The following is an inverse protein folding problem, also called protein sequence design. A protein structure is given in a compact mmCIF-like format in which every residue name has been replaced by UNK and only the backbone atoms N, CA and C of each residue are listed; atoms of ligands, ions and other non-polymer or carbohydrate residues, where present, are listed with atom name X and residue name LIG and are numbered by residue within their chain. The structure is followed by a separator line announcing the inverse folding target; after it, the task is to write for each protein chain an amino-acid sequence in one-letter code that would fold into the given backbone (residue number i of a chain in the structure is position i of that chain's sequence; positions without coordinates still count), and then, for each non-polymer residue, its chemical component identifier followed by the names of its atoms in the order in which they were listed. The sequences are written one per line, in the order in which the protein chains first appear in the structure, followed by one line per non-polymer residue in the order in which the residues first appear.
data_IF_176285216157
#
_entry.id   IF_176285216157
#
_cell.length_a   1.000
_cell.length_b   1.000
_cell.length_c   1.000
_cell.angle_alpha   90.00
_cell.angle_beta   90.00
_cell.angle_gamma   90.00
#
_symmetry.space_group_name_H-M   'P 1'
#
loop_
_entity.id
_entity.type
_entity.pdbx_description
1 polymer ?
#
# COMPACT_ATOMS: atom_id res chain seq x y z
N UNK A 1 27.23 35.83 4.16
CA UNK A 1 25.50 35.86 3.79
C UNK A 1 25.34 34.83 3.16
N UNK A 2 25.93 33.66 4.25
CA UNK A 2 24.97 32.46 3.64
C UNK A 2 23.99 31.58 4.69
N UNK A 3 23.73 32.16 5.83
CA UNK A 3 23.25 31.09 7.03
C UNK A 3 22.20 31.64 7.40
N UNK A 4 21.11 31.96 6.42
CA UNK A 4 19.83 32.25 6.85
C UNK A 4 18.80 31.56 5.98
N UNK A 5 19.43 31.00 4.78
CA UNK A 5 18.82 29.81 3.73
C UNK A 5 17.94 28.29 4.36
N UNK A 6 19.21 28.18 5.80
CA UNK A 6 18.53 26.92 6.22
C UNK A 6 17.50 26.55 7.57
N UNK A 7 17.33 27.92 7.86
CA UNK A 7 16.65 28.34 8.80
C UNK A 7 14.80 28.35 8.32
N UNK A 8 14.91 28.71 7.58
CA UNK A 8 13.19 28.68 6.54
C UNK A 8 13.08 27.33 5.93
N UNK A 9 13.73 26.29 5.86
CA UNK A 9 13.78 24.47 5.10
C UNK A 9 13.33 23.95 6.47
N UNK A 10 13.55 24.35 7.46
CA UNK A 10 13.13 23.59 9.03
C UNK A 10 11.79 24.41 9.24
N UNK A 11 11.72 25.60 8.92
CA UNK A 11 10.34 25.51 9.12
C UNK A 11 8.88 25.58 8.18
N UNK A 12 9.10 24.97 7.48
CA UNK A 12 8.58 24.18 6.35
C UNK A 12 7.85 23.11 6.99
N UNK A 13 7.90 22.30 8.60
CA UNK A 13 7.62 21.11 8.68
C UNK A 13 6.18 21.44 9.79
N UNK A 14 5.76 22.66 9.63
CA UNK A 14 4.87 22.97 10.37
C UNK A 14 3.83 23.52 9.75
N UNK A 15 3.13 24.06 8.36
CA UNK A 15 2.16 24.34 7.86
C UNK A 15 1.14 23.25 7.18
N UNK A 16 0.41 22.95 7.91
CA UNK A 16 -1.20 22.78 7.56
C UNK A 16 -1.86 21.48 7.99
N UNK A 17 -1.59 21.08 8.84
CA UNK A 17 -2.73 19.83 10.04
C UNK A 17 -2.08 19.34 10.86
N UNK A 18 -2.94 19.32 11.96
CA UNK A 18 -2.47 18.25 12.74
C UNK A 18 -3.11 16.83 11.68
N UNK A 19 -2.15 15.97 12.73
CA UNK A 19 -1.74 14.66 12.14
C UNK A 19 -3.28 13.76 11.25
N UNK A 20 -4.21 14.72 11.91
CA UNK A 20 -5.54 14.00 12.03
C UNK A 20 -6.54 15.02 11.12
N UNK A 21 -5.91 15.69 10.27
CA UNK A 21 -6.48 16.53 9.48
C UNK A 21 -7.57 15.58 8.50
N UNK A 22 -8.74 15.79 7.76
CA UNK A 22 -9.73 15.32 7.30
C UNK A 22 -9.57 14.78 6.39
N UNK A 23 -8.80 15.39 5.52
CA UNK A 23 -8.00 15.49 4.06
C UNK A 23 -6.94 14.21 4.32
N UNK A 24 -6.48 14.04 5.40
CA UNK A 24 -5.19 12.80 5.33
C UNK A 24 -5.85 11.63 6.60
N UNK A 25 -7.21 11.47 6.76
CA UNK A 25 -7.72 10.54 7.02
C UNK A 25 -8.60 10.04 6.16
N UNK A 26 -9.24 10.52 5.04
CA UNK A 26 -10.01 10.37 3.91
C UNK A 26 -8.54 9.38 2.96
N UNK A 27 -7.44 10.58 2.87
CA UNK A 27 -6.40 9.56 2.02
C UNK A 27 -6.00 8.47 2.49
N UNK A 28 -6.04 8.22 3.98
CA UNK A 28 -5.11 6.69 4.41
C UNK A 28 -6.23 5.91 4.43
N UNK A 29 -7.68 5.82 4.36
CA UNK A 29 -8.72 5.12 4.18
C UNK A 29 -8.96 4.71 2.83
N UNK A 30 -8.45 5.51 1.82
CA UNK A 30 -8.83 5.22 0.80
C UNK A 30 -7.69 4.44 0.03
N UNK A 31 -6.78 4.72 0.29
CA UNK A 31 -5.25 4.25 0.33
C UNK A 31 -5.45 2.81 0.47
N UNK A 32 -5.76 2.38 1.77
CA UNK A 32 -6.04 1.47 2.61
C UNK A 32 -7.15 0.28 1.90
N UNK A 33 -8.63 0.91 1.25
CA UNK A 33 -8.86 0.14 0.71
C UNK A 33 -8.87 -0.26 -0.71
N UNK A 34 -8.06 0.98 -1.32
CA UNK A 34 -7.38 0.11 -2.62
C UNK A 34 -6.80 -0.76 -2.80
N UNK A 35 -5.54 -0.61 -1.38
CA UNK A 35 -4.97 -2.25 -1.36
C UNK A 35 -5.43 -3.18 -1.09
N UNK A 36 -6.32 -3.27 -0.57
CA UNK A 36 -6.87 -4.37 0.20
C UNK A 36 -7.91 -4.71 -1.71
N UNK A 37 -8.49 -3.98 -2.47
CA UNK A 37 -9.22 -4.17 -3.22
C UNK A 37 -8.18 -4.73 -4.56
N UNK A 38 -6.75 -4.11 -4.44
CA UNK A 38 -5.61 -4.87 -5.63
C UNK A 38 -5.08 -6.24 -4.96
N UNK A 39 -5.29 -6.39 -3.80
CA UNK A 39 -5.59 -7.90 -3.35
C UNK A 39 -6.45 -8.55 -3.67
N UNK A 40 -7.38 -8.27 -3.17
CA UNK A 40 -8.57 -9.36 -3.96
C UNK A 40 -8.49 -9.49 -5.76
N UNK A 41 -8.22 -8.17 -6.10
CA UNK A 41 -8.13 -8.38 -7.83
C UNK A 41 -6.81 -9.45 -8.09
N UNK A 42 -6.07 -9.74 -7.35
CA UNK A 42 -4.48 -10.60 -7.69
C UNK A 42 -5.01 -11.96 -7.49
N UNK A 43 -5.77 -12.01 -6.18
CA UNK A 43 -6.35 -13.88 -6.10
C UNK A 43 -7.52 -13.68 -6.64
N UNK A 44 -8.91 -12.93 -7.36
CA UNK A 44 -9.86 -13.02 -8.53
C UNK A 44 -8.69 -13.50 -9.78
N UNK A 45 -8.07 -12.52 -10.25
CA UNK A 45 -6.70 -13.11 -11.61
C UNK A 45 -6.13 -14.00 -11.23
N UNK A 46 -5.21 -14.24 -10.38
CA UNK A 46 -4.78 -15.83 -10.02
C UNK A 46 -5.86 -17.03 -10.17
N UNK A 47 -7.12 -17.11 -9.38
CA UNK A 47 -7.86 -17.91 -9.84
C UNK A 47 -8.38 -18.41 -10.74
N UNK A 48 -8.77 -17.30 -11.31
CA UNK A 48 -9.10 -17.19 -13.05
C UNK A 48 -8.19 -17.65 -14.12
N UNK A 49 -6.84 -16.85 -13.98
CA UNK A 49 -5.94 -17.50 -15.18
C UNK A 49 -5.20 -18.84 -14.38
N UNK A 50 -4.86 -19.50 -13.45
CA UNK A 50 -4.60 -20.61 -12.92
C UNK A 50 -5.47 -21.80 -13.11
N UNK A 51 -6.49 -21.29 -13.00
CA UNK A 51 -7.96 -22.11 -12.94
C UNK A 51 -7.63 -23.22 -11.44
N UNK A 52 -7.19 -22.82 -10.26
CA UNK A 52 -7.12 -23.35 -9.01
C UNK A 52 -7.91 -22.75 -8.13
N UNK A 53 -8.28 -23.36 -7.18
CA UNK A 53 -9.39 -23.30 -6.18
C UNK A 53 -8.78 -22.50 -4.78
N UNK A 54 -8.29 -21.40 -4.91
CA UNK A 54 -7.07 -20.66 -4.16
C UNK A 54 -7.79 -20.85 -2.57
N UNK A 55 -8.72 -21.32 -2.21
CA UNK A 55 -8.78 -21.19 -0.78
C UNK A 55 -8.23 -22.66 -0.50
N UNK A 56 -8.45 -23.58 -1.13
CA UNK A 56 -8.67 -25.14 -1.52
C UNK A 56 -6.87 -24.84 -0.90
N UNK A 57 -6.19 -24.69 -2.20
CA UNK A 57 -4.30 -24.79 -2.28
C UNK A 57 -4.20 -23.86 -1.28
N UNK A 58 -4.69 -22.57 -0.08
CA UNK A 58 -3.99 -22.25 0.62
C UNK A 58 -4.01 -22.48 2.16
N UNK A 59 -5.11 -22.76 2.25
CA UNK A 59 -6.08 -23.46 3.60
C UNK A 59 -5.65 -24.99 3.67
N UNK A 60 -5.95 -25.83 3.00
CA UNK A 60 -6.08 -27.61 2.73
C UNK A 60 -4.57 -27.93 2.05
N UNK A 61 -4.25 -27.27 1.29
CA UNK A 61 -2.68 -28.14 0.60
C UNK A 61 -1.47 -27.40 1.40
N UNK A 62 -1.76 -26.58 1.88
CA UNK A 62 -0.93 -24.93 2.15
C UNK A 62 -0.02 -25.05 1.50
N UNK A 63 -0.28 -24.53 0.74
CA UNK A 63 0.73 -23.95 -0.28
C UNK A 63 1.39 -22.94 -0.39
N UNK A 64 2.78 -23.23 0.41
CA UNK A 64 3.88 -22.37 0.45
C UNK A 64 3.67 -21.27 -0.59
N UNK A 65 3.99 -21.63 -1.60
CA UNK A 65 4.26 -20.98 -3.10
C UNK A 65 3.25 -20.15 -3.13
N UNK A 66 2.55 -20.44 -3.11
CA UNK A 66 0.47 -19.32 -3.45
C UNK A 66 0.86 -18.42 -2.15
N UNK A 67 1.26 -18.34 -0.97
CA UNK A 67 1.38 -17.64 0.33
C UNK A 67 2.73 -16.50 -0.08
N UNK A 68 3.70 -17.22 -0.42
CA UNK A 68 4.52 -16.73 -1.31
C UNK A 68 4.18 -15.54 -2.20
N UNK A 69 3.81 -15.41 -3.01
CA UNK A 69 3.52 -14.75 -4.09
C UNK A 69 2.44 -13.75 -3.73
N UNK A 70 1.35 -14.22 -2.58
CA UNK A 70 0.49 -13.41 -1.89
C UNK A 70 0.98 -12.15 -1.35
N UNK A 71 2.69 -12.79 -0.53
CA UNK A 71 3.16 -12.04 0.28
C UNK A 71 3.60 -10.57 -0.53
N UNK A 72 4.43 -11.47 -1.57
CA UNK A 72 5.31 -10.46 -2.68
C UNK A 72 4.24 -9.38 -3.03
N UNK A 73 2.90 -9.68 -3.69
CA UNK A 73 2.17 -8.56 -4.33
C UNK A 73 1.59 -7.54 -3.48
N UNK A 74 1.07 -8.06 -1.68
CA UNK A 74 0.90 -7.30 -0.73
C UNK A 74 2.46 -6.13 -0.94
N UNK A 75 3.75 -6.75 -0.64
CA UNK A 75 4.82 -5.61 -0.52
C UNK A 75 4.68 -4.67 -1.90
N UNK A 76 4.45 -5.73 -3.27
CA UNK A 76 4.74 -4.61 -4.57
C UNK A 76 3.48 -3.44 -4.52
N UNK A 77 2.11 -3.81 -3.81
CA UNK A 77 1.09 -3.07 -3.52
C UNK A 77 1.41 -1.89 -2.75
N UNK A 78 1.94 -2.21 -2.03
CA UNK A 78 2.70 -1.35 -0.80
C UNK A 78 3.40 -0.39 -1.31
N UNK A 79 4.52 -0.53 -1.76
CA UNK A 79 5.65 0.37 -2.98
C UNK A 79 4.83 0.93 -3.59
N UNK A 80 3.75 0.76 -4.72
CA UNK A 80 3.47 1.21 -5.40
C UNK A 80 2.68 2.07 -4.79
N UNK A 81 1.85 1.98 -4.13
CA UNK A 81 0.82 2.89 -3.54
C UNK A 81 1.87 4.29 -2.44
N UNK A 82 2.91 3.64 -1.63
CA UNK A 82 4.11 4.70 -1.07
C UNK A 82 4.48 5.72 -1.97
N UNK A 83 5.27 4.95 -3.56
CA UNK A 83 5.97 5.84 -4.46
C UNK A 83 4.53 7.08 -4.85
N UNK A 84 3.11 6.27 -5.06
CA UNK A 84 1.79 7.42 -5.09
C UNK A 84 2.04 8.53 -4.09
N UNK A 85 2.48 7.95 -2.99
CA UNK A 85 1.86 8.90 -1.37
C UNK A 85 3.14 9.81 -1.36
N UNK A 86 4.53 9.70 -2.06
CA UNK A 86 5.67 10.30 -2.01
C UNK A 86 5.95 11.22 -3.47
N UNK A 87 5.60 10.35 -4.10
CA UNK A 87 5.56 11.14 -5.45
C UNK A 87 4.91 12.38 -6.00
#
# INVERSE_FOLDING_TARGET
MRTMRTITAVAQETVGGSGLDWQTLLATVVYAVLGVALLMLFAWVVNTVFRLDLRRELIEDQNTGLGVAFAGTAVAIALIIAATVVG
#
